data_IF_485543893871
#
_entry.id   IF_485543893871
#
_cell.length_a   1.000
_cell.length_b   1.000
_cell.length_c   1.000
_cell.angle_alpha   90.00
_cell.angle_beta   90.00
_cell.angle_gamma   90.00
#
_symmetry.space_group_name_H-M   'P 1'
#
loop_
_entity.id
_entity.type
_entity.pdbx_description
1 polymer ?
2 non-polymer ?
3 water ?
#
# COMPACT_ATOMS: atom_id res chain seq x y z
N UNK A 26 23.73 17.82 -28.89
CA UNK A 26 22.64 18.83 -28.76
C UNK A 26 21.24 18.19 -28.90
N UNK A 27 21.01 17.38 -29.95
CA UNK A 27 19.77 16.66 -30.18
C UNK A 27 19.67 15.48 -29.20
N UNK A 28 18.50 15.33 -28.55
CA UNK A 28 18.32 14.52 -27.35
C UNK A 28 17.82 13.13 -27.74
N UNK A 29 18.50 12.08 -27.24
CA UNK A 29 18.36 10.71 -27.73
C UNK A 29 17.20 10.05 -26.98
N UNK A 30 16.33 9.29 -27.69
CA UNK A 30 15.30 8.46 -27.09
C UNK A 30 15.89 7.08 -26.75
N UNK A 31 15.40 6.46 -25.66
CA UNK A 31 15.72 5.08 -25.28
C UNK A 31 14.38 4.36 -25.15
N UNK A 32 14.15 3.31 -25.97
CA UNK A 32 12.97 2.46 -25.90
C UNK A 32 13.32 1.25 -25.01
N UNK A 33 12.54 1.02 -23.95
CA UNK A 33 12.68 -0.12 -23.06
C UNK A 33 12.13 -1.36 -23.80
N UNK A 34 12.88 -2.47 -23.74
CA UNK A 34 12.56 -3.70 -24.46
C UNK A 34 12.72 -4.89 -23.52
N UNK A 35 11.70 -5.78 -23.48
CA UNK A 35 11.84 -7.13 -22.95
C UNK A 35 11.90 -8.17 -24.06
N UNK A 36 12.27 -7.77 -25.30
CA UNK A 36 12.37 -8.69 -26.42
C UNK A 36 13.46 -9.73 -26.13
N UNK A 37 13.18 -11.01 -26.42
CA UNK A 37 14.13 -12.11 -26.21
C UNK A 37 14.54 -12.30 -24.73
N UNK A 38 13.67 -11.92 -23.76
CA UNK A 38 13.85 -12.24 -22.34
C UNK A 38 13.05 -13.46 -21.88
N UNK A 39 12.18 -14.06 -22.73
CA UNK A 39 11.46 -15.28 -22.47
C UNK A 39 12.02 -16.40 -23.35
N UNK A 40 12.36 -17.56 -22.77
CA UNK A 40 12.93 -18.68 -23.50
C UNK A 40 11.87 -19.61 -24.11
N UNK A 41 10.57 -19.50 -23.75
CA UNK A 41 9.48 -20.34 -24.26
C UNK A 41 8.41 -19.47 -24.93
N UNK A 42 7.77 -20.00 -26.00
CA UNK A 42 6.55 -19.41 -26.57
C UNK A 42 5.38 -19.47 -25.57
N UNK A 43 4.42 -18.56 -25.73
CA UNK A 43 3.18 -18.49 -24.94
C UNK A 43 3.45 -18.50 -23.43
N UNK A 44 4.42 -17.68 -22.98
CA UNK A 44 4.89 -17.66 -21.60
C UNK A 44 4.86 -16.24 -21.04
N UNK A 45 5.08 -16.15 -19.73
CA UNK A 45 5.17 -14.92 -19.00
C UNK A 45 6.34 -15.00 -18.01
N UNK A 46 6.80 -13.83 -17.57
CA UNK A 46 7.75 -13.72 -16.47
C UNK A 46 7.09 -14.24 -15.17
N UNK A 47 7.82 -15.14 -14.48
CA UNK A 47 7.51 -15.58 -13.12
C UNK A 47 8.77 -15.57 -12.24
N UNK A 48 8.58 -15.28 -10.94
CA UNK A 48 9.62 -15.31 -9.92
C UNK A 48 9.04 -15.88 -8.61
N UNK A 49 9.91 -16.48 -7.79
CA UNK A 49 9.62 -16.71 -6.38
C UNK A 49 10.42 -15.80 -5.43
N UNK A 50 11.01 -14.68 -5.90
CA UNK A 50 11.86 -13.80 -5.09
C UNK A 50 11.08 -12.67 -4.37
N UNK A 51 9.74 -12.63 -4.37
CA UNK A 51 9.01 -11.58 -3.66
C UNK A 51 9.11 -11.61 -2.12
N UNK A 52 8.66 -10.52 -1.49
CA UNK A 52 8.36 -10.42 -0.06
C UNK A 52 6.83 -10.46 0.14
N UNK A 53 6.32 -11.26 1.09
CA UNK A 53 4.89 -11.46 1.31
C UNK A 53 4.28 -10.22 1.98
N UNK A 54 3.25 -9.61 1.35
CA UNK A 54 2.32 -8.66 1.96
C UNK A 54 1.06 -9.35 2.49
N UNK A 55 -0.10 -8.65 2.46
CA UNK A 55 -1.40 -9.14 2.96
C UNK A 55 -1.89 -10.36 2.19
N UNK A 56 -1.90 -10.24 0.86
CA UNK A 56 -2.40 -11.25 -0.08
C UNK A 56 -1.26 -11.75 -0.97
N UNK A 57 -0.48 -10.83 -1.53
CA UNK A 57 0.46 -11.11 -2.61
C UNK A 57 1.90 -10.95 -2.11
N UNK A 58 2.82 -11.62 -2.83
CA UNK A 58 4.25 -11.34 -2.78
C UNK A 58 4.55 -10.16 -3.70
N UNK A 59 5.45 -9.24 -3.28
CA UNK A 59 5.85 -8.05 -4.04
C UNK A 59 7.31 -8.24 -4.49
N UNK A 60 7.59 -7.98 -5.79
CA UNK A 60 8.93 -7.94 -6.37
C UNK A 60 9.05 -6.73 -7.30
N UNK A 61 10.28 -6.28 -7.60
CA UNK A 61 10.56 -5.21 -8.55
C UNK A 61 11.33 -5.79 -9.74
N UNK A 62 10.72 -5.74 -10.94
CA UNK A 62 11.40 -6.11 -12.19
C UNK A 62 12.24 -4.93 -12.65
N UNK A 63 13.54 -5.15 -12.93
CA UNK A 63 14.38 -4.19 -13.65
C UNK A 63 14.39 -4.63 -15.12
N UNK A 64 14.31 -3.67 -16.05
CA UNK A 64 14.49 -3.99 -17.49
C UNK A 64 15.95 -4.40 -17.74
N UNK A 65 16.26 -5.12 -18.86
CA UNK A 65 17.64 -5.49 -19.17
C UNK A 65 18.72 -4.38 -19.17
N UNK A 66 18.35 -3.15 -19.58
CA UNK A 66 19.23 -1.98 -19.58
C UNK A 66 19.31 -1.24 -18.23
N UNK A 67 18.54 -1.66 -17.19
CA UNK A 67 18.53 -1.04 -15.86
C UNK A 67 18.18 0.45 -15.94
N UNK A 68 17.17 0.78 -16.77
CA UNK A 68 16.63 2.12 -16.98
C UNK A 68 15.40 2.34 -16.09
N UNK A 69 14.50 1.33 -15.98
CA UNK A 69 13.28 1.39 -15.18
C UNK A 69 13.13 0.17 -14.26
N UNK A 70 12.37 0.37 -13.16
CA UNK A 70 11.78 -0.69 -12.37
C UNK A 70 10.27 -0.73 -12.57
N UNK A 71 9.68 -1.95 -12.52
CA UNK A 71 8.24 -2.19 -12.60
C UNK A 71 7.84 -3.01 -11.38
N UNK A 72 6.80 -2.54 -10.63
CA UNK A 72 6.22 -3.35 -9.56
C UNK A 72 5.61 -4.64 -10.14
N UNK A 73 5.75 -5.74 -9.39
CA UNK A 73 5.28 -7.06 -9.77
C UNK A 73 4.74 -7.77 -8.53
N UNK A 74 3.50 -8.26 -8.61
CA UNK A 74 2.84 -8.97 -7.52
C UNK A 74 2.36 -10.35 -8.02
N UNK A 75 2.45 -11.37 -7.15
CA UNK A 75 1.96 -12.72 -7.46
C UNK A 75 1.44 -13.38 -6.19
N UNK A 76 0.59 -14.40 -6.39
CA UNK A 76 -0.15 -15.01 -5.28
C UNK A 76 -0.88 -16.28 -5.71
N UNK A 77 -1.96 -16.59 -4.99
CA UNK A 77 -2.62 -17.89 -5.12
C UNK A 77 -3.27 -18.17 -6.49
N UNK A 78 -3.51 -17.14 -7.33
CA UNK A 78 -4.13 -17.26 -8.64
C UNK A 78 -3.12 -17.01 -9.77
N UNK A 79 -1.79 -17.15 -9.48
CA UNK A 79 -0.72 -16.80 -10.40
C UNK A 79 -0.39 -15.32 -10.33
N UNK A 80 -0.17 -14.71 -11.52
CA UNK A 80 0.05 -13.26 -11.64
C UNK A 80 -1.03 -12.48 -10.86
N UNK A 81 -0.60 -11.60 -9.92
CA UNK A 81 -1.45 -10.82 -9.05
C UNK A 81 -1.74 -9.44 -9.63
N UNK A 82 -0.67 -8.72 -10.00
CA UNK A 82 -0.77 -7.38 -10.53
C UNK A 82 0.58 -6.68 -10.49
N UNK A 83 0.54 -5.34 -10.57
CA UNK A 83 1.67 -4.60 -11.05
C UNK A 83 1.87 -4.97 -12.52
N UNK A 84 3.08 -5.36 -12.94
CA UNK A 84 3.41 -5.72 -14.32
C UNK A 84 4.01 -7.10 -14.38
N UNK A 85 3.82 -7.77 -15.52
CA UNK A 85 4.66 -8.86 -15.99
C UNK A 85 4.86 -8.69 -17.48
N UNK A 86 5.89 -9.34 -18.02
CA UNK A 86 6.15 -9.38 -19.45
C UNK A 86 5.73 -10.73 -20.00
N UNK A 87 5.18 -10.72 -21.23
CA UNK A 87 4.59 -11.91 -21.85
C UNK A 87 4.72 -11.81 -23.36
N UNK A 88 4.70 -12.97 -24.03
CA UNK A 88 4.61 -13.08 -25.49
C UNK A 88 3.33 -13.79 -25.94
N UNK A 89 2.29 -13.84 -25.07
CA UNK A 89 1.12 -14.67 -25.34
C UNK A 89 0.26 -14.01 -26.43
N UNK A 90 -0.41 -14.85 -27.24
CA UNK A 90 -1.12 -14.45 -28.46
C UNK A 90 -2.62 -14.76 -28.40
N UNK A 91 -3.20 -15.06 -27.21
CA UNK A 91 -4.56 -15.59 -27.13
C UNK A 91 -5.53 -14.40 -27.20
N UNK A 92 -6.24 -14.27 -28.33
CA UNK A 92 -7.26 -13.22 -28.54
C UNK A 92 -8.72 -13.72 -28.37
N UNK A 93 -8.95 -14.97 -27.91
CA UNK A 93 -10.27 -15.59 -27.79
C UNK A 93 -10.68 -15.97 -26.37
N UNK A 94 -9.76 -16.35 -25.47
CA UNK A 94 -10.11 -16.93 -24.18
C UNK A 94 -10.50 -15.79 -23.22
N UNK A 95 -11.75 -15.77 -22.67
CA UNK A 95 -12.13 -14.78 -21.65
C UNK A 95 -11.53 -15.13 -20.28
N UNK A 96 -11.58 -14.13 -19.36
CA UNK A 96 -11.26 -14.30 -17.96
C UNK A 96 -9.79 -14.08 -17.61
N UNK A 97 -9.53 -14.06 -16.29
CA UNK A 97 -8.23 -13.64 -15.75
C UNK A 97 -7.08 -14.61 -16.07
N UNK A 98 -7.35 -15.92 -16.38
CA UNK A 98 -6.30 -16.85 -16.77
C UNK A 98 -5.56 -16.46 -18.07
N UNK A 99 -6.09 -15.54 -18.89
CA UNK A 99 -5.47 -15.06 -20.11
C UNK A 99 -4.86 -13.69 -19.84
N UNK A 100 -3.50 -13.59 -19.93
CA UNK A 100 -2.77 -12.32 -19.84
C UNK A 100 -2.45 -11.67 -21.18
N UNK A 101 -2.99 -12.19 -22.30
CA UNK A 101 -2.68 -11.67 -23.63
C UNK A 101 -3.29 -10.27 -23.85
N UNK A 102 -2.59 -9.47 -24.67
CA UNK A 102 -3.13 -8.31 -25.33
C UNK A 102 -4.12 -8.76 -26.41
N UNK A 103 -5.20 -7.97 -26.61
CA UNK A 103 -6.16 -8.19 -27.70
C UNK A 103 -5.54 -8.09 -29.10
N UNK A 104 -4.41 -7.38 -29.25
CA UNK A 104 -3.57 -7.37 -30.44
C UNK A 104 -2.96 -8.72 -30.79
N UNK A 105 -2.75 -9.63 -29.81
CA UNK A 105 -2.11 -10.93 -30.07
C UNK A 105 -0.60 -10.86 -30.26
N UNK A 106 0.05 -9.73 -29.94
CA UNK A 106 1.47 -9.45 -30.22
C UNK A 106 1.82 -8.06 -29.69
N UNK A 107 3.13 -7.80 -29.56
CA UNK A 107 3.63 -6.49 -29.19
C UNK A 107 3.57 -5.50 -30.34
N UNK A 108 3.85 -4.23 -30.01
CA UNK A 108 4.03 -3.16 -31.00
C UNK A 108 5.36 -3.36 -31.74
N UNK A 109 6.45 -3.44 -30.97
CA UNK A 109 7.81 -3.54 -31.49
C UNK A 109 8.24 -4.99 -31.80
N UNK A 110 7.47 -6.03 -31.39
CA UNK A 110 7.98 -7.39 -31.36
C UNK A 110 6.99 -8.35 -30.70
N UNK A 111 7.52 -9.45 -30.16
CA UNK A 111 6.74 -10.51 -29.53
C UNK A 111 6.41 -10.23 -28.07
N UNK A 112 7.27 -9.50 -27.32
CA UNK A 112 7.20 -9.41 -25.86
C UNK A 112 6.68 -8.01 -25.51
N UNK A 113 5.65 -7.96 -24.64
CA UNK A 113 5.02 -6.72 -24.16
C UNK A 113 4.69 -6.91 -22.68
N UNK A 114 4.10 -5.87 -22.07
CA UNK A 114 3.75 -5.85 -20.65
C UNK A 114 2.24 -5.98 -20.50
N UNK A 115 1.81 -6.78 -19.52
CA UNK A 115 0.43 -6.82 -19.03
C UNK A 115 0.46 -6.37 -17.57
N UNK A 116 -0.58 -5.61 -17.19
CA UNK A 116 -0.69 -5.04 -15.86
C UNK A 116 -2.08 -5.33 -15.29
N UNK A 117 -2.17 -5.50 -13.96
CA UNK A 117 -3.40 -5.32 -13.19
C UNK A 117 -3.06 -4.30 -12.11
N UNK A 118 -3.86 -3.21 -12.01
CA UNK A 118 -3.54 -2.10 -11.09
C UNK A 118 -4.76 -1.90 -10.20
N UNK A 119 -4.53 -1.93 -8.87
CA UNK A 119 -5.59 -1.73 -7.88
C UNK A 119 -4.94 -1.43 -6.53
N UNK A 120 -5.74 -1.25 -5.47
CA UNK A 120 -5.22 -0.98 -4.14
C UNK A 120 -4.40 -2.13 -3.53
N UNK A 121 -4.66 -3.40 -3.92
CA UNK A 121 -3.84 -4.53 -3.51
C UNK A 121 -2.49 -4.55 -4.22
N UNK A 122 -2.48 -4.37 -5.55
CA UNK A 122 -1.31 -4.48 -6.42
C UNK A 122 -1.13 -3.19 -7.24
N UNK A 123 -0.67 -2.05 -6.66
CA UNK A 123 -0.48 -0.81 -7.42
C UNK A 123 0.63 -0.95 -8.47
N UNK A 124 0.28 -0.68 -9.74
CA UNK A 124 1.24 -0.73 -10.85
C UNK A 124 2.05 0.56 -10.84
N UNK A 125 3.39 0.44 -10.67
CA UNK A 125 4.33 1.55 -10.59
C UNK A 125 5.51 1.30 -11.54
N UNK A 126 5.92 2.36 -12.27
CA UNK A 126 7.15 2.42 -13.07
C UNK A 126 8.05 3.46 -12.37
N UNK A 127 9.29 3.07 -12.00
CA UNK A 127 10.28 3.95 -11.40
C UNK A 127 11.38 4.22 -12.43
N UNK A 128 11.73 5.51 -12.62
CA UNK A 128 12.87 5.94 -13.39
C UNK A 128 14.12 5.75 -12.54
N UNK A 129 15.06 4.89 -13.00
CA UNK A 129 16.29 4.60 -12.26
C UNK A 129 17.39 5.66 -12.47
N UNK A 130 17.25 6.61 -13.42
CA UNK A 130 18.17 7.73 -13.53
C UNK A 130 17.42 9.00 -13.98
N UNK A 131 16.66 9.57 -13.04
CA UNK A 131 15.79 10.71 -13.33
C UNK A 131 16.56 12.00 -13.60
N UNK A 132 17.77 12.19 -13.04
CA UNK A 132 18.63 13.33 -13.41
C UNK A 132 19.12 13.28 -14.86
N UNK A 133 19.28 12.09 -15.47
CA UNK A 133 19.70 11.90 -16.87
C UNK A 133 18.52 11.82 -17.86
N UNK A 134 17.42 11.12 -17.52
CA UNK A 134 16.31 10.83 -18.44
C UNK A 134 14.97 11.35 -17.92
N UNK A 135 14.09 11.78 -18.86
CA UNK A 135 12.69 12.05 -18.65
C UNK A 135 11.84 10.96 -19.30
N UNK A 136 10.55 10.89 -18.90
CA UNK A 136 9.57 10.04 -19.57
C UNK A 136 9.06 10.76 -20.83
N UNK A 137 8.86 10.00 -21.93
CA UNK A 137 8.19 10.42 -23.16
C UNK A 137 6.77 9.83 -23.25
N UNK A 138 6.67 8.49 -23.10
CA UNK A 138 5.39 7.80 -23.18
C UNK A 138 5.53 6.30 -23.39
N UNK A 139 4.41 5.67 -23.76
CA UNK A 139 4.34 4.25 -24.08
C UNK A 139 3.14 3.94 -24.99
N UNK A 140 3.25 2.82 -25.73
CA UNK A 140 2.12 2.26 -26.45
C UNK A 140 1.22 1.51 -25.46
N UNK A 141 -0.10 1.62 -25.62
CA UNK A 141 -1.10 1.02 -24.74
C UNK A 141 -2.12 0.25 -25.60
N UNK A 142 -2.64 -0.87 -25.09
CA UNK A 142 -3.85 -1.49 -25.63
C UNK A 142 -4.58 -2.23 -24.49
N UNK A 143 -5.77 -2.73 -24.85
CA UNK A 143 -6.54 -3.58 -23.95
C UNK A 143 -5.97 -4.99 -23.86
N UNK A 144 -6.20 -5.61 -22.68
CA UNK A 144 -6.15 -7.07 -22.54
C UNK A 144 -7.33 -7.70 -23.29
N UNK A 145 -7.13 -8.94 -23.77
CA UNK A 145 -8.24 -9.81 -24.22
C UNK A 145 -9.34 -9.92 -23.15
N UNK A 146 -8.94 -10.09 -21.88
CA UNK A 146 -9.80 -10.07 -20.70
C UNK A 146 -10.78 -8.90 -20.68
N UNK A 147 -10.25 -7.69 -20.74
CA UNK A 147 -11.07 -6.46 -20.79
C UNK A 147 -11.88 -6.34 -22.08
N UNK A 148 -11.24 -6.65 -23.24
CA UNK A 148 -11.89 -6.51 -24.53
C UNK A 148 -13.20 -7.32 -24.60
N UNK A 149 -13.14 -8.62 -24.23
CA UNK A 149 -14.30 -9.50 -24.26
C UNK A 149 -15.34 -9.12 -23.20
N UNK A 150 -14.90 -8.65 -22.02
CA UNK A 150 -15.80 -8.09 -21.01
C UNK A 150 -16.60 -6.88 -21.53
N UNK A 151 -15.94 -5.95 -22.24
CA UNK A 151 -16.54 -4.71 -22.73
C UNK A 151 -17.40 -5.00 -23.96
N UNK A 152 -16.83 -5.73 -24.94
CA UNK A 152 -17.47 -5.97 -26.24
C UNK A 152 -18.65 -6.92 -26.10
N UNK A 153 -18.41 -8.10 -25.51
CA UNK A 153 -19.37 -9.20 -25.42
C UNK A 153 -20.07 -9.34 -24.07
N UNK A 154 -19.74 -8.56 -23.02
CA UNK A 154 -20.23 -8.83 -21.67
C UNK A 154 -19.77 -10.18 -21.10
N UNK A 155 -18.57 -10.66 -21.49
CA UNK A 155 -18.05 -11.98 -21.13
C UNK A 155 -16.71 -11.73 -20.39
N UNK A 156 -16.80 -11.69 -19.05
CA UNK A 156 -15.64 -11.63 -18.18
C UNK A 156 -15.05 -13.01 -17.84
N UNK A 157 -15.63 -14.14 -18.33
CA UNK A 157 -15.09 -15.47 -18.06
C UNK A 157 -15.40 -16.03 -16.67
N UNK A 158 -16.17 -15.32 -15.81
CA UNK A 158 -16.40 -15.71 -14.43
C UNK A 158 -17.42 -16.86 -14.33
N UNK A 159 -18.17 -17.13 -15.42
CA UNK A 159 -18.82 -18.41 -15.69
C UNK A 159 -20.32 -18.23 -15.55
N UNK A 160 -20.95 -18.91 -14.58
CA UNK A 160 -22.39 -18.82 -14.30
C UNK A 160 -22.70 -17.47 -13.65
N UNK A 161 -21.89 -17.10 -12.63
CA UNK A 161 -21.86 -15.75 -12.06
C UNK A 161 -21.10 -14.82 -13.02
N UNK A 162 -21.67 -13.60 -13.24
CA UNK A 162 -21.00 -12.47 -13.89
C UNK A 162 -20.90 -11.30 -12.89
N UNK A 163 -19.74 -10.65 -12.86
CA UNK A 163 -19.42 -9.56 -11.94
C UNK A 163 -19.80 -8.22 -12.61
N UNK A 164 -19.46 -8.08 -13.90
CA UNK A 164 -19.85 -6.95 -14.74
C UNK A 164 -21.38 -6.88 -14.94
N UNK A 165 -21.84 -5.66 -15.25
CA UNK A 165 -23.24 -5.34 -15.50
C UNK A 165 -23.73 -5.92 -16.83
N UNK A 166 -22.84 -6.08 -17.83
CA UNK A 166 -23.20 -6.33 -19.20
C UNK A 166 -22.17 -5.70 -20.13
N UNK A 167 -22.34 -5.80 -21.47
CA UNK A 167 -21.48 -5.07 -22.42
C UNK A 167 -21.66 -3.56 -22.27
N UNK A 168 -20.62 -2.82 -22.68
CA UNK A 168 -20.71 -1.36 -22.76
C UNK A 168 -21.73 -0.94 -23.83
N UNK A 169 -22.43 0.19 -23.57
CA UNK A 169 -23.52 0.68 -24.41
C UNK A 169 -23.55 2.21 -24.45
N UNK A 170 -24.17 2.75 -25.51
CA UNK A 170 -24.52 4.16 -25.65
C UNK A 170 -25.59 4.58 -24.65
N UNK A 171 -26.59 3.70 -24.36
CA UNK A 171 -27.60 3.87 -23.32
C UNK A 171 -27.02 4.36 -21.99
N UNK A 172 -25.93 3.71 -21.52
CA UNK A 172 -25.24 4.03 -20.26
C UNK A 172 -24.06 5.00 -20.41
N UNK A 173 -23.74 5.53 -21.62
CA UNK A 173 -22.61 6.42 -21.89
C UNK A 173 -21.31 5.86 -21.29
N UNK A 174 -21.05 4.57 -21.58
CA UNK A 174 -20.03 3.81 -20.87
C UNK A 174 -18.63 4.24 -21.32
N UNK A 175 -17.66 4.11 -20.39
CA UNK A 175 -16.26 4.36 -20.69
C UNK A 175 -15.35 3.61 -19.69
N UNK A 176 -14.09 3.35 -20.11
CA UNK A 176 -13.01 2.80 -19.31
C UNK A 176 -11.79 3.71 -19.49
N UNK A 177 -11.25 4.22 -18.37
CA UNK A 177 -10.16 5.18 -18.32
C UNK A 177 -8.96 4.54 -17.58
N UNK A 178 -7.75 4.71 -18.15
CA UNK A 178 -6.46 4.46 -17.52
C UNK A 178 -5.85 5.82 -17.19
N UNK A 179 -5.46 6.02 -15.91
CA UNK A 179 -4.87 7.27 -15.44
C UNK A 179 -3.43 7.00 -15.01
N UNK A 180 -2.46 7.80 -15.50
CA UNK A 180 -1.06 7.77 -15.07
C UNK A 180 -0.85 9.00 -14.20
N UNK A 181 -0.36 8.83 -12.95
CA UNK A 181 -0.06 9.91 -12.03
C UNK A 181 1.46 9.95 -11.83
N UNK A 182 2.10 11.10 -12.09
CA UNK A 182 3.52 11.32 -11.93
C UNK A 182 3.84 11.91 -10.56
N UNK A 183 4.94 11.44 -9.93
CA UNK A 183 5.45 11.95 -8.66
C UNK A 183 6.94 12.28 -8.76
N UNK A 184 7.36 13.31 -7.99
CA UNK A 184 8.78 13.57 -7.71
C UNK A 184 9.31 12.52 -6.72
N UNK A 185 10.64 12.46 -6.61
CA UNK A 185 11.37 11.55 -5.72
C UNK A 185 11.02 11.76 -4.23
N UNK A 186 10.69 13.00 -3.84
CA UNK A 186 10.19 13.34 -2.50
C UNK A 186 8.72 12.96 -2.25
N UNK A 187 7.97 12.44 -3.25
CA UNK A 187 6.56 12.09 -3.15
C UNK A 187 5.57 13.19 -3.56
N UNK A 188 6.03 14.39 -4.00
CA UNK A 188 5.14 15.46 -4.46
C UNK A 188 4.45 15.06 -5.76
N UNK A 189 3.11 15.12 -5.83
CA UNK A 189 2.36 14.81 -7.06
C UNK A 189 2.60 15.93 -8.08
N UNK A 190 3.03 15.56 -9.31
CA UNK A 190 3.14 16.45 -10.47
C UNK A 190 1.76 16.66 -11.09
N UNK A 191 1.06 15.56 -11.39
CA UNK A 191 -0.13 15.61 -12.21
C UNK A 191 -0.59 14.23 -12.65
N UNK A 192 -1.83 14.20 -13.20
CA UNK A 192 -2.46 13.01 -13.76
C UNK A 192 -2.78 13.24 -15.24
N UNK A 193 -2.71 12.16 -16.03
CA UNK A 193 -3.10 12.15 -17.44
C UNK A 193 -3.88 10.87 -17.76
N UNK A 194 -4.96 11.00 -18.53
CA UNK A 194 -5.94 9.94 -18.79
C UNK A 194 -5.80 9.44 -20.23
N UNK A 195 -6.08 8.14 -20.43
CA UNK A 195 -6.25 7.51 -21.72
C UNK A 195 -7.53 6.67 -21.65
N UNK A 196 -8.43 6.87 -22.63
CA UNK A 196 -9.68 6.12 -22.74
C UNK A 196 -9.45 4.82 -23.52
N UNK A 197 -9.53 3.67 -22.83
CA UNK A 197 -9.47 2.34 -23.41
C UNK A 197 -10.80 1.92 -24.06
N UNK A 198 -11.92 2.48 -23.60
CA UNK A 198 -13.20 2.43 -24.29
C UNK A 198 -14.03 3.67 -24.02
N UNK A 199 -14.91 4.02 -24.97
CA UNK A 199 -15.69 5.25 -24.90
C UNK A 199 -16.97 5.09 -25.75
N UNK A 200 -18.14 5.02 -25.07
CA UNK A 200 -19.49 5.02 -25.65
C UNK A 200 -20.25 6.33 -25.39
N UNK A 201 -19.57 7.45 -25.01
CA UNK A 201 -20.20 8.77 -24.91
C UNK A 201 -20.43 9.33 -26.32
N UNK A 202 -21.51 10.13 -26.47
CA UNK A 202 -21.78 10.94 -27.65
C UNK A 202 -21.97 10.08 -28.91
N UNK A 203 -22.62 8.91 -28.79
CA UNK A 203 -22.78 7.90 -29.85
C UNK A 203 -21.48 7.38 -30.50
N UNK A 204 -20.33 7.38 -29.79
CA UNK A 204 -19.12 6.64 -30.18
C UNK A 204 -19.32 5.19 -29.74
N UNK A 205 -18.63 4.22 -30.38
CA UNK A 205 -18.51 2.85 -29.90
C UNK A 205 -17.04 2.43 -30.01
N UNK A 206 -16.17 3.15 -29.29
CA UNK A 206 -14.72 2.91 -29.31
C UNK A 206 -14.38 1.86 -28.26
N UNK A 207 -13.71 0.75 -28.68
CA UNK A 207 -13.03 -0.19 -27.78
C UNK A 207 -11.62 -0.36 -28.36
N UNK A 208 -10.56 0.05 -27.62
CA UNK A 208 -9.20 -0.01 -28.14
C UNK A 208 -8.80 -1.47 -28.39
N UNK A 209 -8.49 -1.81 -29.67
CA UNK A 209 -8.00 -3.13 -30.05
C UNK A 209 -6.70 -3.11 -30.88
N UNK A 210 -6.01 -1.96 -30.92
CA UNK A 210 -4.72 -1.75 -31.57
C UNK A 210 -3.80 -1.10 -30.54
N UNK A 211 -2.49 -1.10 -30.81
CA UNK A 211 -1.53 -0.33 -30.01
C UNK A 211 -1.71 1.18 -30.32
N UNK A 212 -1.85 2.01 -29.27
CA UNK A 212 -2.09 3.44 -29.36
C UNK A 212 -1.05 4.16 -28.49
N UNK A 213 -0.50 5.29 -28.98
CA UNK A 213 0.48 6.05 -28.22
C UNK A 213 -0.21 6.79 -27.07
N UNK A 214 0.28 6.58 -25.83
CA UNK A 214 -0.11 7.32 -24.64
C UNK A 214 1.07 8.23 -24.27
N UNK A 215 0.93 9.53 -24.56
CA UNK A 215 1.98 10.51 -24.36
C UNK A 215 2.03 10.91 -22.89
N UNK A 216 3.25 10.88 -22.30
CA UNK A 216 3.52 11.21 -20.90
C UNK A 216 4.30 12.52 -20.76
N UNK A 217 4.27 13.45 -21.77
CA UNK A 217 5.01 14.71 -21.67
C UNK A 217 4.54 15.58 -20.51
N UNK A 218 3.23 15.53 -20.16
CA UNK A 218 2.64 16.18 -19.00
C UNK A 218 3.23 15.79 -17.65
N UNK A 219 3.81 14.58 -17.51
CA UNK A 219 4.48 14.08 -16.31
C UNK A 219 5.93 13.66 -16.62
N UNK A 220 6.61 14.32 -17.59
CA UNK A 220 7.93 13.90 -18.07
C UNK A 220 9.01 13.87 -16.96
N UNK A 221 8.90 14.80 -15.98
CA UNK A 221 9.85 14.94 -14.89
C UNK A 221 9.62 13.91 -13.76
N UNK A 222 8.62 12.99 -13.84
CA UNK A 222 8.34 12.02 -12.79
C UNK A 222 9.51 11.10 -12.48
N UNK A 223 9.82 10.97 -11.17
CA UNK A 223 10.68 9.91 -10.64
C UNK A 223 9.99 8.54 -10.73
N UNK A 224 8.68 8.51 -10.41
CA UNK A 224 7.84 7.33 -10.60
C UNK A 224 6.42 7.71 -11.00
N UNK A 225 5.74 6.74 -11.64
CA UNK A 225 4.41 6.87 -12.22
C UNK A 225 3.57 5.73 -11.63
N UNK A 226 2.38 6.03 -11.09
CA UNK A 226 1.42 5.00 -10.69
C UNK A 226 0.21 5.06 -11.62
N UNK A 227 -0.48 3.91 -11.72
CA UNK A 227 -1.60 3.69 -12.63
C UNK A 227 -2.85 3.36 -11.80
N UNK A 228 -3.99 3.95 -12.18
CA UNK A 228 -5.31 3.70 -11.60
C UNK A 228 -6.27 3.56 -12.78
N UNK A 229 -7.31 2.73 -12.61
CA UNK A 229 -8.34 2.55 -13.62
C UNK A 229 -9.71 2.85 -13.03
N UNK A 230 -10.62 3.34 -13.90
CA UNK A 230 -11.99 3.68 -13.52
C UNK A 230 -12.93 3.50 -14.72
N UNK A 231 -14.19 3.23 -14.41
CA UNK A 231 -15.21 3.01 -15.42
C UNK A 231 -16.59 3.43 -14.91
N UNK A 232 -17.57 3.27 -15.82
CA UNK A 232 -18.99 3.42 -15.56
C UNK A 232 -19.68 2.16 -15.01
N UNK A 233 -18.95 1.03 -14.79
CA UNK A 233 -19.50 -0.20 -14.24
C UNK A 233 -18.89 -0.46 -12.86
N UNK A 234 -19.56 0.03 -11.81
CA UNK A 234 -19.12 -0.07 -10.41
C UNK A 234 -20.17 -0.81 -9.55
N UNK A 235 -19.71 -1.47 -8.46
CA UNK A 235 -20.58 -2.02 -7.42
C UNK A 235 -21.13 -0.89 -6.52
N UNK A 236 -21.95 -1.30 -5.54
CA UNK A 236 -22.53 -0.42 -4.54
C UNK A 236 -21.51 0.23 -3.60
N UNK A 237 -20.31 -0.38 -3.39
CA UNK A 237 -19.17 0.27 -2.72
C UNK A 237 -18.30 1.12 -3.64
N UNK A 238 -18.73 1.46 -4.88
CA UNK A 238 -17.94 2.27 -5.79
C UNK A 238 -16.69 1.60 -6.34
N UNK A 239 -16.60 0.24 -6.28
CA UNK A 239 -15.43 -0.50 -6.74
C UNK A 239 -15.72 -0.93 -8.18
N UNK A 240 -14.73 -0.75 -9.08
CA UNK A 240 -14.92 -1.05 -10.49
C UNK A 240 -15.11 -2.56 -10.70
N UNK A 241 -16.16 -2.93 -11.46
CA UNK A 241 -16.43 -4.29 -11.91
C UNK A 241 -15.60 -4.64 -13.14
N UNK A 242 -15.44 -3.70 -14.08
CA UNK A 242 -14.62 -3.87 -15.29
C UNK A 242 -13.22 -4.31 -14.86
N UNK A 243 -12.57 -5.35 -15.45
CA UNK A 243 -11.21 -5.74 -15.00
C UNK A 243 -10.23 -4.57 -15.04
N UNK A 244 -9.39 -4.42 -14.02
CA UNK A 244 -8.48 -3.30 -13.84
C UNK A 244 -7.15 -3.67 -14.50
N UNK A 245 -7.20 -4.19 -15.76
CA UNK A 245 -6.03 -4.66 -16.49
C UNK A 245 -5.81 -3.79 -17.74
N UNK A 246 -4.53 -3.73 -18.17
CA UNK A 246 -4.14 -3.07 -19.42
C UNK A 246 -2.81 -3.64 -19.91
N UNK A 247 -2.44 -3.29 -21.16
CA UNK A 247 -1.16 -3.68 -21.75
C UNK A 247 -0.36 -2.45 -22.15
N UNK A 248 0.97 -2.52 -21.99
CA UNK A 248 1.92 -1.49 -22.40
C UNK A 248 2.99 -2.12 -23.29
N UNK A 249 3.60 -1.29 -24.15
CA UNK A 249 4.80 -1.66 -24.87
C UNK A 249 5.58 -0.42 -25.28
N UNK A 250 6.89 -0.60 -25.55
CA UNK A 250 7.75 0.47 -26.06
C UNK A 250 7.78 1.69 -25.16
N UNK A 251 7.85 1.48 -23.82
CA UNK A 251 8.03 2.56 -22.85
C UNK A 251 9.28 3.35 -23.28
N UNK A 252 9.14 4.67 -23.48
CA UNK A 252 10.18 5.50 -24.09
C UNK A 252 10.62 6.56 -23.08
N UNK A 253 11.96 6.63 -22.86
CA UNK A 253 12.60 7.71 -22.15
C UNK A 253 13.37 8.60 -23.13
N UNK A 254 13.64 9.85 -22.69
CA UNK A 254 14.34 10.87 -23.48
C UNK A 254 15.42 11.49 -22.59
N UNK A 255 16.67 11.60 -23.10
CA UNK A 255 17.74 12.36 -22.44
C UNK A 255 17.31 13.82 -22.20
N UNK A 256 17.60 14.33 -20.99
CA UNK A 256 17.08 15.60 -20.50
C UNK A 256 17.84 16.77 -21.15
N UNK B 27 19.07 26.60 13.65
CA UNK B 27 19.68 25.75 12.59
C UNK B 27 18.99 24.39 12.58
N UNK B 28 19.29 23.55 13.59
CA UNK B 28 19.04 22.10 13.60
C UNK B 28 17.77 21.85 14.43
N UNK B 29 16.67 22.56 14.08
CA UNK B 29 15.53 22.75 14.96
C UNK B 29 14.54 21.59 14.80
N UNK B 30 14.00 21.13 15.96
CA UNK B 30 13.08 20.00 16.06
C UNK B 30 11.63 20.53 16.00
N UNK B 31 10.70 19.72 15.47
CA UNK B 31 9.26 19.97 15.49
C UNK B 31 8.62 18.75 16.13
N UNK B 32 7.92 18.94 17.28
CA UNK B 32 7.18 17.90 17.98
C UNK B 32 5.73 17.98 17.50
N UNK B 33 5.22 16.85 16.99
CA UNK B 33 3.83 16.73 16.54
C UNK B 33 2.95 16.58 17.79
N UNK B 34 1.83 17.32 17.82
CA UNK B 34 0.91 17.36 18.96
C UNK B 34 -0.53 17.25 18.48
N UNK B 35 -1.32 16.35 19.10
CA UNK B 35 -2.77 16.36 19.08
C UNK B 35 -3.35 16.84 20.41
N UNK B 36 -2.55 17.56 21.24
CA UNK B 36 -3.06 18.16 22.46
C UNK B 36 -4.19 19.16 22.14
N UNK B 37 -5.29 19.09 22.94
CA UNK B 37 -6.43 19.99 22.78
C UNK B 37 -7.14 19.84 21.41
N UNK B 38 -7.07 18.65 20.79
CA UNK B 38 -7.87 18.31 19.61
C UNK B 38 -9.11 17.49 19.91
N UNK B 39 -9.34 17.05 21.18
CA UNK B 39 -10.55 16.37 21.62
C UNK B 39 -11.31 17.30 22.57
N UNK B 40 -12.61 17.51 22.34
CA UNK B 40 -13.44 18.37 23.18
C UNK B 40 -14.05 17.64 24.38
N UNK B 41 -13.99 16.28 24.48
CA UNK B 41 -14.51 15.51 25.62
C UNK B 41 -13.39 14.71 26.30
N UNK B 42 -13.49 14.56 27.64
CA UNK B 42 -12.67 13.59 28.37
C UNK B 42 -13.01 12.14 27.97
N UNK B 43 -12.03 11.24 28.13
CA UNK B 43 -12.19 9.80 27.91
C UNK B 43 -12.74 9.50 26.51
N UNK B 44 -12.17 10.16 25.48
CA UNK B 44 -12.64 10.09 24.10
C UNK B 44 -11.48 9.78 23.17
N UNK B 45 -11.86 9.46 21.91
CA UNK B 45 -10.93 9.20 20.84
C UNK B 45 -11.42 9.90 19.58
N UNK B 46 -10.51 10.11 18.63
CA UNK B 46 -10.85 10.55 17.28
C UNK B 46 -11.69 9.48 16.58
N UNK B 47 -12.82 9.90 15.98
CA UNK B 47 -13.64 9.10 15.07
C UNK B 47 -14.02 9.94 13.85
N UNK B 48 -14.17 9.27 12.68
CA UNK B 48 -14.60 9.89 11.44
C UNK B 48 -15.51 8.94 10.68
N UNK B 49 -16.41 9.50 9.85
CA UNK B 49 -17.08 8.76 8.78
C UNK B 49 -16.57 9.12 7.38
N UNK B 50 -15.40 9.78 7.24
CA UNK B 50 -14.85 10.25 5.97
C UNK B 50 -13.96 9.22 5.26
N UNK B 51 -13.84 7.97 5.72
CA UNK B 51 -13.04 6.97 5.02
C UNK B 51 -13.60 6.49 3.67
N UNK B 52 -12.75 5.76 2.93
CA UNK B 52 -13.08 5.01 1.71
C UNK B 52 -13.16 3.53 2.09
N UNK B 53 -14.22 2.84 1.64
CA UNK B 53 -14.48 1.44 1.96
C UNK B 53 -13.47 0.53 1.26
N UNK B 54 -12.77 -0.32 2.04
CA UNK B 54 -12.06 -1.50 1.56
C UNK B 54 -12.97 -2.73 1.68
N UNK B 55 -12.44 -3.84 2.24
CA UNK B 55 -13.12 -5.13 2.30
C UNK B 55 -13.78 -5.22 3.67
N UNK B 56 -12.96 -5.12 4.74
CA UNK B 56 -13.39 -5.10 6.13
C UNK B 56 -13.53 -3.66 6.62
N UNK B 57 -12.51 -2.82 6.38
CA UNK B 57 -12.38 -1.52 7.02
C UNK B 57 -12.50 -0.38 6.00
N UNK B 58 -12.95 0.79 6.51
CA UNK B 58 -12.80 2.07 5.83
C UNK B 58 -11.40 2.61 6.14
N UNK B 59 -10.73 3.22 5.13
CA UNK B 59 -9.41 3.83 5.27
C UNK B 59 -9.54 5.36 5.19
N UNK B 60 -8.86 6.07 6.11
CA UNK B 60 -8.74 7.51 6.14
C UNK B 60 -7.30 7.88 6.47
N UNK B 61 -6.87 9.11 6.10
CA UNK B 61 -5.57 9.67 6.47
C UNK B 61 -5.81 10.87 7.37
N UNK B 62 -5.34 10.79 8.64
CA UNK B 62 -5.34 11.92 9.58
C UNK B 62 -4.14 12.81 9.25
N UNK B 63 -4.33 14.11 9.05
CA UNK B 63 -3.25 15.09 9.06
C UNK B 63 -3.18 15.68 10.46
N UNK B 64 -1.95 15.86 11.02
CA UNK B 64 -1.80 16.56 12.29
C UNK B 64 -2.19 18.04 12.12
N UNK B 65 -2.49 18.81 13.21
CA UNK B 65 -2.83 20.22 13.07
C UNK B 65 -1.86 21.13 12.31
N UNK B 66 -0.54 20.84 12.40
CA UNK B 66 0.49 21.57 11.66
C UNK B 66 0.72 21.08 10.21
N UNK B 67 0.03 20.02 9.75
CA UNK B 67 0.19 19.47 8.40
C UNK B 67 1.65 19.09 8.11
N UNK B 68 2.29 18.46 9.11
CA UNK B 68 3.65 17.94 9.06
C UNK B 68 3.66 16.44 8.69
N UNK B 69 2.71 15.66 9.26
CA UNK B 69 2.59 14.22 9.03
C UNK B 69 1.15 13.83 8.69
N UNK B 70 1.02 12.70 7.95
CA UNK B 70 -0.22 11.93 7.85
C UNK B 70 -0.11 10.66 8.67
N UNK B 71 -1.23 10.18 9.27
CA UNK B 71 -1.33 8.90 9.96
C UNK B 71 -2.46 8.10 9.29
N UNK B 72 -2.18 6.83 8.90
CA UNK B 72 -3.25 5.94 8.42
C UNK B 72 -4.24 5.69 9.57
N UNK B 73 -5.53 5.56 9.21
CA UNK B 73 -6.62 5.36 10.17
C UNK B 73 -7.66 4.45 9.51
N UNK B 74 -8.01 3.36 10.22
CA UNK B 74 -8.98 2.38 9.74
C UNK B 74 -10.08 2.21 10.80
N UNK B 75 -11.33 2.01 10.32
CA UNK B 75 -12.46 1.72 11.19
C UNK B 75 -13.46 0.82 10.47
N UNK B 76 -14.29 0.16 11.31
CA UNK B 76 -15.10 -0.95 10.86
C UNK B 76 -16.13 -1.37 11.90
N UNK B 77 -16.58 -2.63 11.82
CA UNK B 77 -17.73 -3.10 12.61
C UNK B 77 -17.52 -3.16 14.12
N UNK B 78 -16.27 -3.14 14.59
CA UNK B 78 -15.91 -3.17 16.02
C UNK B 78 -15.37 -1.82 16.51
N UNK B 79 -15.69 -0.70 15.79
CA UNK B 79 -15.19 0.61 16.08
C UNK B 79 -13.84 0.85 15.43
N UNK B 80 -12.88 1.40 16.21
CA UNK B 80 -11.49 1.58 15.75
C UNK B 80 -10.94 0.26 15.21
N UNK B 81 -10.46 0.26 13.95
CA UNK B 81 -9.93 -0.89 13.25
C UNK B 81 -8.42 -1.03 13.42
N UNK B 82 -7.70 0.05 13.11
CA UNK B 82 -6.26 0.09 13.14
C UNK B 82 -5.71 1.29 12.42
N UNK B 83 -4.42 1.20 12.05
CA UNK B 83 -3.64 2.39 11.82
C UNK B 83 -3.52 3.14 13.14
N UNK B 84 -3.83 4.44 13.17
CA UNK B 84 -3.74 5.27 14.38
C UNK B 84 -5.05 5.94 14.64
N UNK B 85 -5.31 6.19 15.93
CA UNK B 85 -6.21 7.25 16.37
C UNK B 85 -5.56 7.97 17.54
N UNK B 86 -6.09 9.16 17.86
CA UNK B 86 -5.64 9.95 19.02
C UNK B 86 -6.71 9.84 20.10
N UNK B 87 -6.27 9.81 21.36
CA UNK B 87 -7.12 9.55 22.52
C UNK B 87 -6.52 10.24 23.75
N UNK B 88 -7.37 10.54 24.73
CA UNK B 88 -7.00 11.01 26.07
C UNK B 88 -7.47 10.04 27.18
N UNK B 89 -7.74 8.77 26.83
CA UNK B 89 -8.32 7.81 27.77
C UNK B 89 -7.28 7.37 28.81
N UNK B 90 -7.74 7.11 30.04
CA UNK B 90 -6.91 6.87 31.22
C UNK B 90 -7.19 5.50 31.85
N UNK B 91 -7.82 4.54 31.13
CA UNK B 91 -8.27 3.29 31.74
C UNK B 91 -7.07 2.33 31.78
N UNK B 92 -6.53 2.08 32.98
CA UNK B 92 -5.41 1.15 33.21
C UNK B 92 -5.85 -0.21 33.79
N UNK B 93 -7.16 -0.52 33.85
CA UNK B 93 -7.70 -1.73 34.46
C UNK B 93 -8.50 -2.61 33.49
N UNK B 94 -9.23 -2.07 32.50
CA UNK B 94 -10.17 -2.84 31.69
C UNK B 94 -9.37 -3.63 30.63
N UNK B 95 -9.42 -5.00 30.60
CA UNK B 95 -8.80 -5.79 29.54
C UNK B 95 -9.61 -5.74 28.25
N UNK B 96 -8.97 -6.17 27.15
CA UNK B 96 -9.63 -6.37 25.86
C UNK B 96 -9.65 -5.16 24.95
N UNK B 97 -10.08 -5.40 23.69
CA UNK B 97 -9.92 -4.44 22.61
C UNK B 97 -10.80 -3.19 22.76
N UNK B 98 -11.90 -3.23 23.55
CA UNK B 98 -12.73 -2.05 23.78
C UNK B 98 -11.98 -0.89 24.48
N UNK B 99 -10.84 -1.16 25.15
CA UNK B 99 -10.03 -0.15 25.80
C UNK B 99 -8.84 0.20 24.90
N UNK B 100 -8.79 1.47 24.42
CA UNK B 100 -7.66 2.02 23.66
C UNK B 100 -6.64 2.78 24.51
N UNK B 101 -6.71 2.71 25.85
CA UNK B 101 -5.83 3.48 26.70
C UNK B 101 -4.40 2.94 26.68
N UNK B 102 -3.42 3.85 26.87
CA UNK B 102 -2.06 3.52 27.27
C UNK B 102 -2.06 3.03 28.70
N UNK B 103 -1.20 2.04 29.02
CA UNK B 103 -0.97 1.58 30.39
C UNK B 103 -0.45 2.67 31.35
N UNK B 104 0.20 3.71 30.80
CA UNK B 104 0.56 4.94 31.51
C UNK B 104 -0.65 5.74 32.02
N UNK B 105 -1.86 5.61 31.41
CA UNK B 105 -3.03 6.36 31.83
C UNK B 105 -2.99 7.85 31.42
N UNK B 106 -2.08 8.25 30.53
CA UNK B 106 -1.81 9.63 30.13
C UNK B 106 -0.70 9.64 29.08
N UNK B 107 -0.57 10.79 28.40
CA UNK B 107 0.49 10.99 27.42
C UNK B 107 1.83 11.32 28.09
N UNK B 108 2.87 11.38 27.25
CA UNK B 108 4.20 11.83 27.66
C UNK B 108 4.17 13.35 27.87
N UNK B 109 3.76 14.07 26.82
CA UNK B 109 3.76 15.53 26.78
C UNK B 109 2.49 16.16 27.37
N UNK B 110 1.47 15.41 27.81
CA UNK B 110 0.11 15.93 27.98
C UNK B 110 -0.93 14.81 28.09
N UNK B 111 -2.19 15.17 27.83
CA UNK B 111 -3.33 14.27 27.92
C UNK B 111 -3.55 13.41 26.68
N UNK B 112 -3.18 13.89 25.47
CA UNK B 112 -3.59 13.30 24.19
C UNK B 112 -2.37 12.60 23.59
N UNK B 113 -2.53 11.32 23.22
CA UNK B 113 -1.50 10.47 22.62
C UNK B 113 -2.14 9.62 21.53
N UNK B 114 -1.32 8.80 20.86
CA UNK B 114 -1.74 7.95 19.77
C UNK B 114 -1.83 6.50 20.25
N UNK B 115 -2.91 5.79 19.86
CA UNK B 115 -3.01 4.33 19.96
C UNK B 115 -3.08 3.78 18.53
N UNK B 116 -2.43 2.63 18.33
CA UNK B 116 -2.32 1.98 17.03
C UNK B 116 -2.70 0.51 17.15
N UNK B 117 -3.32 -0.06 16.11
CA UNK B 117 -3.28 -1.49 15.82
C UNK B 117 -2.72 -1.64 14.42
N UNK B 118 -1.66 -2.45 14.26
CA UNK B 118 -0.95 -2.59 12.99
C UNK B 118 -0.96 -4.07 12.63
N UNK B 119 -1.43 -4.36 11.41
CA UNK B 119 -1.49 -5.71 10.88
C UNK B 119 -1.66 -5.61 9.36
N UNK B 120 -1.74 -6.74 8.68
CA UNK B 120 -1.91 -6.77 7.24
C UNK B 120 -3.26 -6.21 6.75
N UNK B 121 -4.33 -6.23 7.59
CA UNK B 121 -5.59 -5.56 7.27
C UNK B 121 -5.46 -4.04 7.36
N UNK B 122 -4.90 -3.54 8.48
CA UNK B 122 -4.82 -2.12 8.83
C UNK B 122 -3.34 -1.74 9.10
N UNK B 123 -2.47 -1.62 8.06
CA UNK B 123 -1.06 -1.23 8.27
C UNK B 123 -0.93 0.21 8.80
N UNK B 124 -0.25 0.37 9.94
CA UNK B 124 -0.02 1.66 10.57
C UNK B 124 1.13 2.36 9.84
N UNK B 125 0.85 3.54 9.23
CA UNK B 125 1.78 4.29 8.42
C UNK B 125 1.80 5.75 8.90
N UNK B 126 3.00 6.32 9.03
CA UNK B 126 3.24 7.75 9.23
C UNK B 126 3.90 8.24 7.94
N UNK B 127 3.31 9.25 7.27
CA UNK B 127 3.87 9.86 6.06
C UNK B 127 4.41 11.24 6.41
N UNK B 128 5.67 11.52 6.01
CA UNK B 128 6.29 12.84 6.13
C UNK B 128 5.73 13.69 4.99
N UNK B 129 4.99 14.78 5.30
CA UNK B 129 4.39 15.64 4.29
C UNK B 129 5.38 16.66 3.69
N UNK B 130 6.61 16.84 4.24
CA UNK B 130 7.64 17.67 3.63
C UNK B 130 9.01 17.05 3.88
N UNK B 131 9.29 15.92 3.19
CA UNK B 131 10.52 15.17 3.38
C UNK B 131 11.76 15.90 2.84
N UNK B 132 11.62 16.77 1.82
CA UNK B 132 12.71 17.63 1.38
C UNK B 132 13.19 18.64 2.45
N UNK B 133 12.29 19.10 3.35
CA UNK B 133 12.61 20.01 4.45
C UNK B 133 12.96 19.30 5.77
N UNK B 134 12.25 18.21 6.15
CA UNK B 134 12.36 17.56 7.46
C UNK B 134 12.78 16.09 7.35
N UNK B 135 13.61 15.63 8.30
CA UNK B 135 13.85 14.20 8.59
C UNK B 135 13.09 13.76 9.84
N UNK B 136 12.95 12.43 10.01
CA UNK B 136 12.43 11.83 11.23
C UNK B 136 13.53 11.77 12.30
N UNK B 137 13.16 12.03 13.57
CA UNK B 137 14.02 11.85 14.74
C UNK B 137 13.60 10.62 15.56
N UNK B 138 12.31 10.56 15.94
CA UNK B 138 11.79 9.46 16.74
C UNK B 138 10.45 9.79 17.38
N UNK B 139 10.06 8.94 18.33
CA UNK B 139 8.82 9.10 19.09
C UNK B 139 8.90 8.34 20.43
N UNK B 140 8.10 8.79 21.40
CA UNK B 140 7.88 8.05 22.64
C UNK B 140 6.91 6.91 22.40
N UNK B 141 7.16 5.74 23.01
CA UNK B 141 6.37 4.52 22.82
C UNK B 141 6.01 3.95 24.20
N UNK B 142 4.83 3.32 24.33
CA UNK B 142 4.50 2.45 25.45
C UNK B 142 3.49 1.40 24.99
N UNK B 143 3.17 0.50 25.94
CA UNK B 143 2.14 -0.50 25.74
C UNK B 143 0.74 0.09 25.91
N UNK B 144 -0.23 -0.53 25.21
CA UNK B 144 -1.64 -0.42 25.55
C UNK B 144 -1.90 -1.18 26.86
N UNK B 145 -2.93 -0.73 27.61
CA UNK B 145 -3.54 -1.52 28.68
C UNK B 145 -3.91 -2.94 28.20
N UNK B 146 -4.50 -3.04 27.01
CA UNK B 146 -4.85 -4.28 26.32
C UNK B 146 -3.69 -5.27 26.27
N UNK B 147 -2.55 -4.85 25.72
CA UNK B 147 -1.33 -5.67 25.70
C UNK B 147 -0.74 -5.93 27.09
N UNK B 148 -0.71 -4.89 27.95
CA UNK B 148 -0.09 -5.02 29.26
C UNK B 148 -0.76 -6.13 30.10
N UNK B 149 -2.10 -6.12 30.16
CA UNK B 149 -2.86 -7.10 30.92
C UNK B 149 -2.78 -8.49 30.29
N UNK B 150 -2.74 -8.57 28.96
CA UNK B 150 -2.47 -9.81 28.24
C UNK B 150 -1.12 -10.42 28.62
N UNK B 151 -0.05 -9.62 28.64
CA UNK B 151 1.32 -10.07 28.88
C UNK B 151 1.54 -10.36 30.38
N UNK B 152 1.13 -9.43 31.27
CA UNK B 152 1.38 -9.51 32.69
C UNK B 152 0.51 -10.59 33.34
N UNK B 153 -0.81 -10.50 33.13
CA UNK B 153 -1.82 -11.30 33.80
C UNK B 153 -2.38 -12.45 32.96
N UNK B 154 -2.00 -12.62 31.67
CA UNK B 154 -2.65 -13.60 30.80
C UNK B 154 -4.15 -13.31 30.57
N UNK B 155 -4.57 -12.02 30.57
CA UNK B 155 -5.96 -11.60 30.47
C UNK B 155 -6.06 -10.67 29.26
N UNK B 156 -6.47 -11.27 28.11
CA UNK B 156 -6.78 -10.52 26.90
C UNK B 156 -8.23 -10.01 26.82
N UNK B 157 -9.11 -10.30 27.81
CA UNK B 157 -10.49 -9.84 27.80
C UNK B 157 -11.43 -10.57 26.84
N UNK B 158 -10.99 -11.67 26.19
CA UNK B 158 -11.80 -12.41 25.21
C UNK B 158 -12.86 -13.28 25.90
N UNK B 159 -12.76 -13.49 27.24
CA UNK B 159 -13.87 -13.85 28.11
C UNK B 159 -13.68 -15.30 28.58
N UNK B 160 -14.59 -16.20 28.20
CA UNK B 160 -14.46 -17.65 28.44
C UNK B 160 -13.37 -18.23 27.52
N UNK B 161 -13.43 -17.85 26.22
CA UNK B 161 -12.37 -17.97 25.21
C UNK B 161 -11.13 -17.14 25.58
N UNK B 162 -9.91 -17.72 25.56
CA UNK B 162 -8.64 -17.01 25.58
C UNK B 162 -7.87 -17.36 24.30
N UNK B 163 -7.37 -16.33 23.60
CA UNK B 163 -6.65 -16.44 22.33
C UNK B 163 -5.16 -16.61 22.63
N UNK B 164 -4.64 -15.83 23.59
CA UNK B 164 -3.25 -15.95 24.07
C UNK B 164 -3.01 -17.27 24.81
N UNK B 165 -1.72 -17.65 24.87
CA UNK B 165 -1.25 -18.88 25.50
C UNK B 165 -1.31 -18.80 27.03
N UNK B 166 -1.16 -17.60 27.61
CA UNK B 166 -0.88 -17.42 29.03
C UNK B 166 -0.03 -16.16 29.21
N UNK B 167 0.32 -15.80 30.47
CA UNK B 167 1.26 -14.69 30.72
C UNK B 167 2.65 -14.99 30.11
N UNK B 168 3.40 -13.94 29.79
CA UNK B 168 4.80 -14.09 29.40
C UNK B 168 5.63 -14.62 30.57
N UNK B 169 6.65 -15.43 30.25
CA UNK B 169 7.49 -16.11 31.23
C UNK B 169 8.93 -16.27 30.73
N UNK B 170 9.87 -16.39 31.70
CA UNK B 170 11.25 -16.79 31.46
C UNK B 170 11.37 -18.21 30.89
N UNK B 171 10.50 -19.15 31.35
CA UNK B 171 10.40 -20.52 30.84
C UNK B 171 10.33 -20.59 29.31
N UNK B 172 9.49 -19.75 28.69
CA UNK B 172 9.31 -19.63 27.25
C UNK B 172 10.17 -18.55 26.56
N UNK B 173 11.07 -17.83 27.27
CA UNK B 173 11.93 -16.76 26.73
C UNK B 173 11.11 -15.76 25.91
N UNK B 174 9.99 -15.32 26.49
CA UNK B 174 8.97 -14.59 25.75
C UNK B 174 9.44 -13.17 25.41
N UNK B 175 8.94 -12.61 24.29
CA UNK B 175 9.18 -11.22 23.92
C UNK B 175 8.09 -10.71 22.98
N UNK B 176 7.90 -9.37 22.97
CA UNK B 176 7.05 -8.63 22.06
C UNK B 176 7.92 -7.53 21.44
N UNK B 177 7.98 -7.51 20.10
CA UNK B 177 8.79 -6.58 19.32
C UNK B 177 7.87 -5.71 18.46
N UNK B 178 8.14 -4.39 18.43
CA UNK B 178 7.60 -3.42 17.47
C UNK B 178 8.71 -3.07 16.50
N UNK B 179 8.48 -3.23 15.18
CA UNK B 179 9.46 -2.91 14.15
C UNK B 179 8.95 -1.71 13.34
N UNK B 180 9.77 -0.65 13.16
CA UNK B 180 9.51 0.47 12.28
C UNK B 180 10.36 0.27 11.03
N UNK B 181 9.75 0.29 9.83
CA UNK B 181 10.44 0.15 8.55
C UNK B 181 10.32 1.47 7.79
N UNK B 182 11.45 2.05 7.35
CA UNK B 182 11.51 3.30 6.61
C UNK B 182 11.54 3.03 5.11
N UNK B 183 10.80 3.85 4.33
CA UNK B 183 10.73 3.77 2.87
C UNK B 183 10.95 5.14 2.24
N UNK B 184 11.56 5.16 1.04
CA UNK B 184 11.49 6.29 0.12
C UNK B 184 10.07 6.38 -0.47
N UNK B 185 9.73 7.55 -1.04
CA UNK B 185 8.41 7.80 -1.65
C UNK B 185 8.10 6.83 -2.79
N UNK B 186 9.14 6.36 -3.52
CA UNK B 186 9.01 5.31 -4.55
C UNK B 186 8.75 3.89 -4.00
N UNK B 187 8.78 3.66 -2.66
CA UNK B 187 8.58 2.34 -2.04
C UNK B 187 9.86 1.53 -1.79
N UNK B 188 11.07 2.07 -2.07
CA UNK B 188 12.34 1.44 -1.77
C UNK B 188 12.55 1.40 -0.26
N UNK B 189 12.81 0.20 0.31
CA UNK B 189 13.08 0.04 1.73
C UNK B 189 14.47 0.64 2.05
N UNK B 190 14.54 1.51 3.07
CA UNK B 190 15.78 2.03 3.65
C UNK B 190 16.31 1.02 4.67
N UNK B 191 15.47 0.59 5.61
CA UNK B 191 15.94 -0.09 6.80
C UNK B 191 14.81 -0.34 7.79
N UNK B 192 15.09 -1.21 8.79
CA UNK B 192 14.18 -1.54 9.88
C UNK B 192 14.88 -1.29 11.22
N UNK B 193 14.10 -0.87 12.24
CA UNK B 193 14.56 -0.68 13.62
C UNK B 193 13.53 -1.35 14.54
N UNK B 194 14.00 -2.09 15.58
CA UNK B 194 13.14 -2.80 16.52
C UNK B 194 13.12 -2.08 17.87
N UNK B 195 12.00 -2.18 18.58
CA UNK B 195 11.85 -1.81 19.98
C UNK B 195 11.13 -2.97 20.68
N UNK B 196 11.70 -3.47 21.81
CA UNK B 196 11.08 -4.53 22.60
C UNK B 196 10.11 -3.92 23.65
N UNK B 197 8.81 -4.17 23.47
CA UNK B 197 7.74 -3.80 24.39
C UNK B 197 7.64 -4.76 25.59
N UNK B 198 8.10 -6.00 25.43
CA UNK B 198 8.35 -6.91 26.54
C UNK B 198 9.49 -7.85 26.19
N UNK B 199 10.19 -8.32 27.24
CA UNK B 199 11.38 -9.14 27.05
C UNK B 199 11.63 -10.00 28.29
N UNK B 200 11.42 -11.33 28.16
CA UNK B 200 11.73 -12.36 29.16
C UNK B 200 12.90 -13.26 28.75
N UNK B 201 13.75 -12.88 27.77
CA UNK B 201 14.94 -13.63 27.41
C UNK B 201 16.03 -13.39 28.46
N UNK B 202 16.85 -14.42 28.75
CA UNK B 202 18.09 -14.34 29.52
C UNK B 202 17.85 -13.78 30.94
N UNK B 203 16.78 -14.26 31.61
CA UNK B 203 16.33 -13.82 32.94
C UNK B 203 15.94 -12.33 33.06
N UNK B 204 15.59 -11.61 31.96
CA UNK B 204 14.93 -10.30 32.03
C UNK B 204 13.45 -10.54 32.35
N UNK B 205 12.75 -9.57 32.97
CA UNK B 205 11.30 -9.62 33.18
C UNK B 205 10.72 -8.23 32.87
N UNK B 206 11.00 -7.73 31.64
CA UNK B 206 10.64 -6.38 31.23
C UNK B 206 9.25 -6.45 30.60
N UNK B 207 8.29 -5.65 31.12
CA UNK B 207 7.07 -5.27 30.40
C UNK B 207 7.04 -3.73 30.41
N UNK B 208 7.10 -3.07 29.23
CA UNK B 208 7.11 -1.61 29.16
C UNK B 208 5.78 -1.05 29.70
N UNK B 209 5.85 -0.27 30.81
CA UNK B 209 4.70 0.42 31.38
C UNK B 209 4.91 1.92 31.62
N UNK B 210 5.95 2.50 31.01
CA UNK B 210 6.27 3.92 31.01
C UNK B 210 6.49 4.32 29.56
N UNK B 211 6.51 5.64 29.30
CA UNK B 211 6.90 6.17 27.99
C UNK B 211 8.43 6.03 27.81
N UNK B 212 8.87 5.43 26.68
CA UNK B 212 10.28 5.19 26.36
C UNK B 212 10.57 5.75 24.97
N UNK B 213 11.76 6.36 24.80
CA UNK B 213 12.15 6.95 23.52
C UNK B 213 12.49 5.84 22.52
N UNK B 214 11.85 5.86 21.33
CA UNK B 214 12.16 4.98 20.21
C UNK B 214 12.83 5.85 19.14
N UNK B 215 14.15 5.73 19.00
CA UNK B 215 14.93 6.59 18.13
C UNK B 215 14.84 6.04 16.70
N UNK B 216 14.54 6.94 15.73
CA UNK B 216 14.40 6.62 14.31
C UNK B 216 15.55 7.20 13.46
N UNK B 217 16.73 7.50 14.04
CA UNK B 217 17.85 8.06 13.28
C UNK B 217 18.33 7.14 12.13
N UNK B 218 18.27 5.81 12.33
CA UNK B 218 18.55 4.80 11.32
C UNK B 218 17.70 4.87 10.05
N UNK B 219 16.46 5.42 10.12
CA UNK B 219 15.55 5.61 9.00
C UNK B 219 15.13 7.08 8.88
N UNK B 220 16.03 8.03 9.24
CA UNK B 220 15.68 9.46 9.30
C UNK B 220 15.23 10.05 7.95
N UNK B 221 15.80 9.54 6.84
CA UNK B 221 15.50 10.00 5.49
C UNK B 221 14.20 9.39 4.91
N UNK B 222 13.42 8.58 5.66
CA UNK B 222 12.17 8.01 5.19
C UNK B 222 11.12 9.06 4.81
N UNK B 223 10.50 8.86 3.61
CA UNK B 223 9.25 9.51 3.25
C UNK B 223 8.08 9.02 4.12
N UNK B 224 8.02 7.71 4.37
CA UNK B 224 7.04 7.11 5.24
C UNK B 224 7.63 5.93 6.02
N UNK B 225 7.00 5.66 7.18
CA UNK B 225 7.35 4.58 8.09
C UNK B 225 6.14 3.69 8.26
N UNK B 226 6.31 2.36 8.17
CA UNK B 226 5.28 1.40 8.52
C UNK B 226 5.72 0.62 9.75
N UNK B 227 4.71 0.06 10.47
CA UNK B 227 4.90 -0.64 11.74
C UNK B 227 4.40 -2.08 11.60
N UNK B 228 5.17 -3.03 12.16
CA UNK B 228 4.83 -4.45 12.21
C UNK B 228 5.14 -4.92 13.63
N UNK B 229 4.36 -5.88 14.16
CA UNK B 229 4.61 -6.46 15.47
C UNK B 229 4.76 -7.97 15.37
N UNK B 230 5.54 -8.52 16.31
CA UNK B 230 5.82 -9.95 16.38
C UNK B 230 6.13 -10.34 17.84
N UNK B 231 5.86 -11.62 18.14
CA UNK B 231 6.03 -12.15 19.49
C UNK B 231 6.35 -13.64 19.46
N UNK B 232 6.57 -14.17 20.66
CA UNK B 232 6.74 -15.60 20.94
C UNK B 232 5.41 -16.33 21.19
N UNK B 233 4.23 -15.66 21.09
CA UNK B 233 2.92 -16.29 21.27
C UNK B 233 2.17 -16.22 19.93
N UNK B 234 2.32 -17.30 19.15
CA UNK B 234 1.73 -17.44 17.83
C UNK B 234 0.81 -18.65 17.77
N UNK B 235 -0.19 -18.58 16.86
CA UNK B 235 -1.05 -19.74 16.57
C UNK B 235 -0.30 -20.74 15.69
N UNK B 236 -1.00 -21.83 15.35
CA UNK B 236 -0.45 -22.88 14.48
C UNK B 236 -0.17 -22.41 13.05
N UNK B 237 -0.83 -21.35 12.53
CA UNK B 237 -0.49 -20.66 11.28
C UNK B 237 0.59 -19.57 11.43
N UNK B 238 1.32 -19.47 12.56
CA UNK B 238 2.34 -18.44 12.75
C UNK B 238 1.80 -17.00 12.83
N UNK B 239 0.53 -16.80 13.20
CA UNK B 239 -0.08 -15.48 13.38
C UNK B 239 0.02 -15.12 14.85
N UNK B 240 0.43 -13.88 15.16
CA UNK B 240 0.61 -13.45 16.55
C UNK B 240 -0.75 -13.41 17.29
N UNK B 241 -0.80 -14.07 18.46
CA UNK B 241 -1.93 -14.03 19.39
C UNK B 241 -1.89 -12.78 20.25
N UNK B 242 -0.70 -12.34 20.69
CA UNK B 242 -0.50 -11.12 21.46
C UNK B 242 -1.12 -9.95 20.69
N UNK B 243 -1.94 -9.04 21.28
CA UNK B 243 -2.57 -7.97 20.49
C UNK B 243 -1.54 -7.12 19.74
N UNK B 244 -1.77 -6.83 18.45
CA UNK B 244 -0.83 -6.07 17.62
C UNK B 244 -1.07 -4.58 17.80
N UNK B 245 -1.14 -4.10 19.08
CA UNK B 245 -1.43 -2.73 19.44
C UNK B 245 -0.22 -2.11 20.15
N UNK B 246 -0.12 -0.78 20.08
CA UNK B 246 0.92 -0.01 20.75
C UNK B 246 0.47 1.45 20.86
N UNK B 247 1.20 2.24 21.68
CA UNK B 247 0.95 3.66 21.83
C UNK B 247 2.19 4.47 21.47
N UNK B 248 1.99 5.64 20.86
CA UNK B 248 3.04 6.60 20.50
C UNK B 248 2.66 7.97 21.07
N UNK B 249 3.69 8.79 21.31
CA UNK B 249 3.50 10.21 21.61
C UNK B 249 4.74 11.01 21.21
N UNK B 250 4.56 12.33 21.01
CA UNK B 250 5.66 13.24 20.75
C UNK B 250 6.52 12.84 19.56
N UNK B 251 5.88 12.40 18.46
CA UNK B 251 6.57 12.14 17.19
C UNK B 251 7.37 13.40 16.82
N UNK B 252 8.69 13.27 16.59
CA UNK B 252 9.59 14.39 16.42
C UNK B 252 10.21 14.34 15.00
N UNK B 253 10.13 15.46 14.28
CA UNK B 253 10.88 15.74 13.07
C UNK B 253 11.99 16.75 13.34
N UNK B 254 13.00 16.77 12.45
CA UNK B 254 14.17 17.65 12.53
C UNK B 254 14.42 18.27 11.14
N UNK B 255 14.64 19.61 11.08
CA UNK B 255 15.05 20.29 9.85
C UNK B 255 16.38 19.73 9.35
N UNK B 256 16.50 19.50 8.04
CA UNK B 256 17.67 18.88 7.43
C UNK B 256 18.87 19.84 7.37
#
# INVERSE_FOLDING_TARGET
MKAKMKKLSLFLLVSVFAFCGCSDDDEKMEVVISFENQLTEAESEFKTDLGEKGEVYFKYEISDPQKMIQLSHYYGDWGFGGGFTYTNKTDVKTPGYSNLSAITGKGKNGKVYLTSNTNSFTPAQITNLNTSKYNFKGAWVTNTTYDYLAIKDGNDGAGDYSIIKGPFSNKDNDWLKLTATGYKADGSKIGSIDFYLADFRNNKQEIVNTWQWFDWSGIKEADYITFEMSSTDNNDNGQMNTPSYFCLDGITLIEK
MKAKMKKLSLFLLVSVFAFCGCSDDDEKMEVVISFENQLTEAESEFKTDLGEKGEVYFKYEISDPQKMIQLSHYYGDWGFGGGFTYTNKTDVKTPGYSNLSAITGKGKNGKVYLTSNTNSFTPAQITNLNTSKYNFKGAWVTNTTYDYLAIKDGNDGAGDYSIIKGPFSNKDNDWLKLTATGYKADGSKIGSIDFYLADFRNNKQEIVNTWQWFDWSGIKEADYITFEMSSTDNNDNGQMNTPSYFCLDGITLIEK
#
